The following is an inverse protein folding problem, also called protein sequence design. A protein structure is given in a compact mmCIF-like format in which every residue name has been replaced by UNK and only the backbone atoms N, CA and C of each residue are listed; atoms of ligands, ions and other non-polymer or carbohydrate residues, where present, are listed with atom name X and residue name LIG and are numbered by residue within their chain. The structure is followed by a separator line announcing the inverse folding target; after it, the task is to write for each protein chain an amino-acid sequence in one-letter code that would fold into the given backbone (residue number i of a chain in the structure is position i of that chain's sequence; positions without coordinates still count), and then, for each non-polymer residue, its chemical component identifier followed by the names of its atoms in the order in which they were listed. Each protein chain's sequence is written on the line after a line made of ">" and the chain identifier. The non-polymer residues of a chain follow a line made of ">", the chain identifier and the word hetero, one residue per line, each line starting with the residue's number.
data_IF_581326482740
#
_entry.id   IF_581326482740
#
_cell.length_a   1.000
_cell.length_b   1.000
_cell.length_c   1.000
_cell.angle_alpha   90.00
_cell.angle_beta   90.00
_cell.angle_gamma   90.00
#
_symmetry.space_group_name_H-M   'P 1'
#
loop_
_entity.id
_entity.type
_entity.pdbx_description
1 polymer ?
#
# COMPACT_ATOMS: atom_id res chain seq x y z
N UNK A 1 3.89 -13.26 -7.88
CA UNK A 1 3.05 -13.12 -7.16
C UNK A 1 1.61 -12.56 -7.93
N UNK A 2 0.57 -12.41 -6.87
CA UNK A 2 -1.26 -12.80 -7.63
C UNK A 2 -1.14 -10.77 -8.52
N UNK A 3 -1.56 -10.91 -9.91
CA UNK A 3 -1.34 -9.94 -10.57
C UNK A 3 -2.29 -8.96 -10.01
N UNK A 4 -2.02 -7.72 -9.88
CA UNK A 4 -2.27 -6.61 -9.21
C UNK A 4 -3.92 -5.86 -9.91
N UNK A 5 -3.96 -5.92 -10.64
CA UNK A 5 -5.37 -5.42 -11.92
C UNK A 5 -6.21 -6.90 -11.37
N UNK A 6 -5.87 -7.95 -10.85
CA UNK A 6 -7.13 -8.77 -10.76
C UNK A 6 -7.55 -8.81 -8.71
N UNK A 7 -6.68 -7.99 -8.33
CA UNK A 7 -6.65 -7.93 -6.89
C UNK A 7 -8.07 -6.73 -7.04
N UNK A 8 -7.33 -5.98 -7.88
CA UNK A 8 -8.64 -4.63 -7.79
C UNK A 8 -9.81 -4.98 -8.36
N UNK A 9 -9.52 -5.66 -9.56
CA UNK A 9 -11.12 -5.85 -10.18
C UNK A 9 -12.08 -6.63 -9.74
N UNK A 10 -12.11 -7.14 -8.38
CA UNK A 10 -12.85 -7.99 -7.18
C UNK A 10 -13.46 -6.80 -6.07
N UNK A 11 -12.59 -5.67 -6.02
CA UNK A 11 -13.61 -4.81 -4.95
C UNK A 11 -14.93 -4.09 -5.93
N UNK A 12 -15.59 -4.06 -4.75
CA UNK A 12 -17.00 -3.48 -5.10
C UNK A 12 -17.05 -2.08 -4.97
N UNK A 13 -16.40 -1.18 -5.96
CA UNK A 13 -16.61 0.36 -5.49
C UNK A 13 -18.00 1.20 -5.71
N UNK A 14 -18.93 0.21 -5.79
CA UNK A 14 -20.58 1.28 -6.05
C UNK A 14 -21.40 0.32 -4.80
N UNK A 15 -20.43 0.08 -3.32
CA UNK A 15 -20.84 -0.28 -1.98
C UNK A 15 -21.06 0.56 -1.14
N UNK A 16 -20.87 1.71 -1.59
CA UNK A 16 -21.38 3.16 -0.28
C UNK A 16 -20.18 2.39 0.86
N UNK A 17 -19.01 1.96 0.97
CA UNK A 17 -18.63 1.70 1.47
C UNK A 17 -17.06 2.37 1.99
N UNK A 18 -16.19 2.63 2.67
CA UNK A 18 -15.12 3.16 3.15
C UNK A 18 -14.01 1.70 2.46
N UNK A 19 -13.21 2.14 1.45
CA UNK A 19 -12.24 1.01 0.93
C UNK A 19 -10.84 1.66 1.41
N UNK A 20 -10.22 0.23 1.60
CA UNK A 20 -8.69 0.95 2.23
C UNK A 20 -7.72 -0.38 1.08
N UNK A 21 -6.39 0.74 1.52
CA UNK A 21 -5.61 0.49 0.29
C UNK A 21 -4.30 0.15 1.48
N UNK A 22 -3.36 -0.89 1.55
CA UNK A 22 -2.75 -1.51 2.04
C UNK A 22 -1.10 -2.04 1.34
N UNK A 23 -0.13 -1.13 1.81
CA UNK A 23 1.38 -1.41 1.16
C UNK A 23 1.62 -2.49 1.90
N UNK A 24 2.39 -3.82 1.57
CA UNK A 24 3.33 -4.20 2.69
C UNK A 24 4.28 -4.39 2.26
N UNK A 25 5.16 -3.17 2.94
CA UNK A 25 6.45 -3.26 3.35
C UNK A 25 7.09 -4.19 4.13
N UNK A 26 6.45 -5.17 4.84
CA UNK A 26 6.87 -5.91 5.91
C UNK A 26 8.01 -7.54 4.98
N UNK A 27 8.96 -7.08 5.04
CA UNK A 27 9.89 -8.07 4.15
C UNK A 27 11.05 -8.90 4.67
N UNK A 28 10.20 -9.59 5.41
CA UNK A 28 11.03 -9.97 6.53
C UNK A 28 11.98 -11.61 6.00
N UNK A 29 11.53 -11.71 4.79
CA UNK A 29 12.42 -13.42 4.17
C UNK A 29 13.43 -13.09 4.13
N UNK A 30 14.45 -14.18 5.13
CA UNK A 30 15.98 -13.71 4.85
C UNK A 30 16.51 -13.58 3.13
N UNK A 31 17.63 -12.44 3.13
CA UNK A 31 18.41 -12.33 1.47
C UNK A 31 17.02 -11.40 0.50
N UNK A 32 16.40 -11.15 1.23
CA UNK A 32 15.55 -10.36 0.36
C UNK A 32 15.53 -8.43 0.71
N UNK A 33 15.96 -7.57 -0.50
CA UNK A 33 16.08 -6.31 -0.27
C UNK A 33 15.23 -5.33 -0.84
N UNK A 34 14.85 -5.72 -1.96
CA UNK A 34 14.32 -5.63 -3.11
C UNK A 34 12.82 -4.36 -2.78
N UNK A 35 12.42 -4.34 -1.61
CA UNK A 35 11.15 -3.13 -1.09
C UNK A 35 11.94 -2.10 -0.10
N UNK A 36 13.09 -2.49 0.56
CA UNK A 36 13.94 -2.18 0.89
C UNK A 36 14.51 -0.49 0.53
N UNK A 37 14.95 -1.50 -0.51
CA UNK A 37 15.85 -0.77 -1.73
C UNK A 37 14.88 0.22 -2.32
N UNK A 38 13.93 0.17 -2.35
CA UNK A 38 12.83 1.28 -3.13
C UNK A 38 12.46 2.37 -2.33
N UNK A 39 11.99 1.70 -0.69
CA UNK A 39 11.99 2.51 0.39
C UNK A 39 13.29 3.19 0.24
N UNK A 40 14.01 3.15 0.72
CA UNK A 40 15.95 3.96 0.90
C UNK A 40 15.79 5.54 -0.27
N UNK A 41 15.67 4.31 -1.65
CA UNK A 41 15.89 5.57 -2.61
C UNK A 41 14.83 5.77 -3.54
N UNK A 42 13.40 5.31 -3.78
CA UNK A 42 12.42 6.23 -4.81
C UNK A 42 11.36 5.98 -3.92
N UNK A 43 11.66 6.24 -2.49
CA UNK A 43 10.10 6.58 -1.54
C UNK A 43 8.91 7.35 -2.49
N UNK A 44 8.84 8.47 -3.28
CA UNK A 44 8.08 8.97 -3.90
C UNK A 44 7.36 8.31 -4.81
N UNK A 45 7.97 7.59 -5.57
CA UNK A 45 7.65 6.65 -6.51
C UNK A 45 6.80 6.11 -6.05
N UNK A 46 6.49 5.03 -4.57
CA UNK A 46 5.81 4.21 -4.02
C UNK A 46 4.82 5.46 -3.70
N UNK A 47 5.01 6.13 -2.98
CA UNK A 47 3.80 7.16 -2.44
C UNK A 47 2.87 7.95 -3.92
N UNK A 48 3.28 8.00 -5.23
CA UNK A 48 2.68 8.22 -6.64
C UNK A 48 2.18 7.18 -7.02
N UNK A 49 2.48 5.76 -6.84
CA UNK A 49 1.81 4.81 -6.90
C UNK A 49 0.70 4.71 -6.42
N UNK A 50 0.92 4.75 -5.37
CA UNK A 50 0.20 4.41 -3.94
C UNK A 50 -1.37 5.37 -4.14
N UNK A 51 -1.07 6.62 -4.35
CA UNK A 51 -2.07 7.65 -4.85
C UNK A 51 -2.83 7.27 -6.04
N UNK A 52 -2.38 6.73 -7.14
CA UNK A 52 -2.66 6.28 -8.51
C UNK A 52 -4.11 4.93 -8.10
N UNK A 53 -2.98 4.25 -7.34
CA UNK A 53 -4.13 3.14 -6.35
C UNK A 53 -5.15 3.03 -5.85
N UNK A 54 -5.04 4.67 -4.85
CA UNK A 54 -6.19 4.56 -3.97
C UNK A 54 -7.14 5.69 -5.19
N UNK A 55 -6.78 5.96 -5.96
CA UNK A 55 -7.90 6.93 -6.60
C UNK A 55 -8.78 5.55 -7.33
N UNK A 56 -7.67 5.02 -8.26
CA UNK A 56 -8.77 3.93 -8.87
C UNK A 56 -10.03 2.81 -7.99
N UNK A 57 -9.20 2.68 -6.83
CA UNK A 57 -10.04 2.31 -5.83
C UNK A 57 -10.94 3.12 -4.95
N UNK A 58 -11.15 3.95 -5.36
CA UNK A 58 -11.82 4.87 -4.64
C UNK A 58 -11.37 5.26 -2.98
N UNK A 59 -10.00 5.27 -2.68
CA UNK A 59 -9.66 5.43 -0.58
C UNK A 59 -9.03 6.67 -0.72
N UNK A 60 -9.97 6.71 0.30
CA UNK A 60 -9.28 7.76 1.19
C UNK A 60 -8.74 7.97 2.45
N UNK A 61 -7.89 7.14 2.84
CA UNK A 61 -6.87 6.16 3.72
C UNK A 61 -6.43 5.00 3.82
N UNK A 62 -4.69 5.06 2.90
CA UNK A 62 -4.34 4.00 2.98
C UNK A 62 -3.25 4.20 3.90
N UNK A 63 -2.59 2.84 4.31
CA UNK A 63 -1.81 2.85 4.72
C UNK A 63 -0.10 1.92 4.19
N UNK A 64 1.15 2.39 4.70
CA UNK A 64 2.55 1.71 3.89
C UNK A 64 2.27 0.42 5.91
N UNK A 65 2.13 -0.39 5.94
CA UNK A 65 2.87 -1.23 6.99
C UNK A 65 4.69 -1.51 6.41
N UNK A 66 5.25 -0.76 7.53
CA UNK A 66 6.80 -1.17 7.61
C UNK A 66 7.44 -1.84 8.64
N UNK A 67 8.17 -2.98 8.01
CA UNK A 67 9.06 -3.97 9.59
C UNK A 67 9.52 -2.68 10.35
N UNK A 68 9.28 -3.23 11.45
CA UNK A 68 10.38 -2.43 12.65
C UNK A 68 11.44 -2.42 12.35
N UNK A 69 12.49 -3.56 11.96
CA UNK A 69 13.74 -3.10 12.27
C UNK A 69 13.87 -2.38 10.88
N UNK A 70 13.31 -1.46 9.74
CA UNK A 70 13.82 -0.38 8.46
C UNK A 70 13.41 0.66 9.20
N UNK A 71 14.48 0.88 9.91
CA UNK A 71 14.67 2.25 10.62
C UNK A 71 15.35 3.61 9.11
N UNK A 72 15.83 3.61 8.59
CA UNK A 72 16.27 3.99 7.58
C UNK A 72 15.35 4.07 6.69
N UNK A 73 14.88 2.90 5.60
CA UNK A 73 13.68 3.23 5.07
C UNK A 73 12.38 4.04 5.62
N UNK A 74 12.22 3.47 6.89
CA UNK A 74 11.15 4.28 7.16
C UNK A 74 11.26 5.97 7.62
N UNK A 75 12.50 6.35 7.85
CA UNK A 75 12.54 7.91 8.04
C UNK A 75 12.86 8.60 6.72
N UNK A 76 13.23 7.56 5.82
CA UNK A 76 13.44 8.08 4.25
C UNK A 76 11.57 8.33 3.47
N UNK A 77 11.15 7.03 3.74
CA UNK A 77 9.24 7.77 3.19
C UNK A 77 8.54 8.66 4.39
N UNK A 78 8.69 8.52 5.63
CA UNK A 78 8.25 9.38 6.25
C UNK A 78 8.27 10.73 5.99
N UNK A 79 10.00 11.17 5.74
CA UNK A 79 10.10 12.54 5.42
C UNK A 79 9.53 12.83 3.83
N UNK A 80 9.43 11.86 2.84
CA UNK A 80 9.16 11.97 1.59
C UNK A 80 7.15 12.20 1.76
N UNK A 81 6.37 11.21 2.34
CA UNK A 81 5.18 11.72 2.95
C UNK A 81 5.05 13.39 3.63
N UNK A 82 5.69 14.07 3.88
CA UNK A 82 5.76 15.04 4.66
C UNK A 82 6.02 16.22 3.34
N UNK A 83 6.37 15.76 2.10
CA UNK A 83 7.14 16.43 1.42
C UNK A 83 5.68 16.37 0.80
N UNK A 84 5.18 15.48 0.70
CA UNK A 84 3.96 14.89 -0.37
C UNK A 84 3.11 15.81 0.33
N UNK A 85 2.54 16.02 1.40
CA UNK A 85 1.29 16.83 2.07
C UNK A 85 1.77 18.36 1.97
N UNK A 86 3.09 18.63 1.70
CA UNK A 86 3.82 20.02 2.27
C UNK A 86 3.25 20.59 0.21
N UNK A 87 3.26 19.74 -0.69
CA UNK A 87 3.03 19.97 -1.93
C UNK A 87 1.81 19.94 -2.29
N UNK A 88 1.00 20.03 -1.70
CA UNK A 88 -0.88 19.46 -1.83
C UNK A 88 -0.68 18.24 -2.66
N UNK A 89 -0.13 17.24 -2.82
CA UNK A 89 -0.31 15.73 -3.14
C UNK A 89 -0.77 14.34 -2.30
N UNK A 90 -0.96 15.15 -1.16
CA UNK A 90 -1.47 14.18 -0.10
C UNK A 90 -2.55 15.08 0.45
N UNK A 91 -3.33 14.43 1.41
CA UNK A 91 -4.88 15.29 2.46
C UNK A 91 -6.44 15.71 1.53
N UNK A 92 -6.51 16.22 1.95
CA UNK A 92 -7.87 17.55 0.94
C UNK A 92 -7.04 17.59 -0.55
N UNK A 93 -8.24 17.64 -1.39
CA UNK A 93 -8.77 18.43 -2.43
C UNK A 93 -7.23 18.17 -3.63
N UNK A 94 -6.94 17.24 -3.57
CA UNK A 94 -5.30 17.08 -4.03
C UNK A 94 -5.10 17.34 -5.30
N UNK A 95 -4.44 18.31 -5.73
CA UNK A 95 -4.13 18.80 -7.05
C UNK A 95 -5.39 19.56 -7.56
N UNK A 96 -6.06 19.93 -6.65
CA UNK A 96 -7.26 20.92 -6.34
C UNK A 96 -8.05 20.28 -7.24
N UNK A 97 -8.74 18.95 -7.22
CA UNK A 97 -9.47 17.74 -7.62
C UNK A 97 -10.20 17.49 -6.38
N UNK A 98 -11.65 17.05 -6.22
CA UNK A 98 -12.31 16.16 -5.40
C UNK A 98 -12.30 15.31 -4.74
N UNK A 99 -10.67 14.95 -4.90
CA UNK A 99 -10.15 13.37 -4.49
C UNK A 99 -9.46 13.60 -3.32
N UNK A 100 -9.47 13.23 -2.27
CA UNK A 100 -8.76 13.42 -1.09
C UNK A 100 -8.09 12.16 -0.41
N UNK A 101 -7.50 12.36 0.03
CA UNK A 101 -6.12 10.64 0.48
C UNK A 101 -4.68 10.77 1.45
N UNK A 102 -5.37 10.80 2.61
CA UNK A 102 -4.16 9.96 3.48
C UNK A 102 -3.45 9.14 3.69
N UNK A 103 -2.60 9.03 3.71
CA UNK A 103 -1.83 8.02 3.70
C UNK A 103 -0.49 7.91 5.53
N UNK A 104 -0.89 6.48 5.74
CA UNK A 104 -0.33 6.25 6.97
C UNK A 104 0.78 5.60 7.52
N UNK A 105 1.86 5.99 7.76
CA UNK A 105 3.11 5.08 7.68
C UNK A 105 2.76 3.97 9.50
N UNK A 106 2.71 2.73 9.30
CA UNK A 106 2.44 1.85 10.25
C UNK A 106 3.55 1.22 10.48
N UNK A 107 4.11 1.43 11.82
CA UNK A 107 5.47 0.63 11.54
C UNK A 107 5.34 -0.66 12.49
N UNK A 108 5.83 -1.78 12.39
CA UNK A 108 5.07 -2.94 12.75
C UNK A 108 6.41 -3.14 14.33
N UNK A 109 6.05 -4.17 14.93
CA UNK A 109 7.01 -4.68 15.98
C UNK A 109 7.65 -5.98 15.72
N UNK A 110 7.76 -5.68 14.69
CA UNK A 110 9.46 -7.32 13.79
C UNK A 110 8.84 -8.44 13.93
N UNK A 111 7.40 -8.90 13.59
CA UNK A 111 6.89 -10.27 13.87
C UNK A 111 7.22 -10.77 12.46
N UNK A 112 7.49 -11.65 11.89
CA UNK A 112 7.75 -12.46 10.65
C UNK A 112 6.29 -12.53 10.01
N UNK A 113 5.36 -13.39 10.94
CA UNK A 113 4.15 -13.71 10.81
C UNK A 113 2.95 -12.19 9.77
N UNK A 114 4.05 -10.82 10.31
CA UNK A 114 2.75 -9.85 9.59
C UNK A 114 2.92 -9.25 8.38
N UNK A 115 3.99 -10.19 7.71
CA UNK A 115 4.34 -10.45 6.54
C UNK A 115 3.20 -11.03 5.88
N UNK A 116 2.33 -11.71 6.64
CA UNK A 116 0.84 -12.40 6.02
C UNK A 116 -0.03 -11.57 5.90
N UNK A 117 -0.84 -11.25 4.61
CA UNK A 117 -1.65 -10.40 4.65
C UNK A 117 -2.60 -9.77 5.61
N UNK A 118 -3.18 -10.96 6.12
CA UNK A 118 -4.42 -11.19 6.80
C UNK A 118 -3.17 -10.69 8.92
N UNK A 119 -2.70 -10.97 8.62
CA UNK A 119 -1.91 -10.84 10.11
C UNK A 119 -1.72 -8.88 10.26
N UNK A 120 -1.16 -8.89 9.17
CA UNK A 120 -0.63 -7.48 8.51
C UNK A 120 -1.87 -6.20 9.34
N UNK A 121 -3.23 -6.91 8.74
CA UNK A 121 -4.28 -6.03 8.73
C UNK A 121 -5.04 -5.84 10.55
N UNK A 122 -4.31 -6.98 11.34
CA UNK A 122 -4.56 -7.17 12.29
C UNK A 122 -3.89 -6.45 13.11
N UNK A 123 -2.28 -6.31 13.11
CA UNK A 123 -1.62 -5.51 14.03
C UNK A 123 -1.97 -4.16 13.56
N UNK A 124 -2.03 -3.47 12.20
CA UNK A 124 -2.76 -2.52 12.32
C UNK A 124 -3.99 -2.05 12.97
N UNK A 125 -5.35 -2.79 13.18
CA UNK A 125 -5.86 -2.64 14.27
C UNK A 125 -5.89 -2.45 15.55
N UNK A 126 -4.60 -2.52 15.57
CA UNK A 126 -3.93 -2.58 17.17
C UNK A 126 -3.98 -3.87 18.33
N UNK A 127 -4.50 -5.30 17.36
CA UNK A 127 -4.28 -6.65 18.15
C UNK A 127 -2.98 -6.81 17.76
N UNK A 128 -2.80 -8.58 18.46
CA UNK A 128 -1.80 -8.72 18.13
C UNK A 128 -2.00 -9.96 16.42
N UNK A 129 -0.64 -10.00 16.12
CA UNK A 129 -0.53 -10.27 14.37
C UNK A 129 -0.82 -11.42 14.01
N UNK A 130 -2.13 -11.97 14.68
CA UNK A 130 -2.15 -13.64 13.79
C UNK A 130 -3.11 -13.28 12.57
N UNK A 131 -3.00 -14.50 11.93
CA UNK A 131 -3.81 -14.85 10.31
C UNK A 131 -5.21 -14.72 10.46
N UNK A 132 -6.00 -14.44 9.56
CA UNK A 132 -7.42 -14.58 9.82
C UNK A 132 -7.74 -15.85 9.02
N UNK A 133 -8.96 -16.20 9.38
CA UNK A 133 -9.72 -17.40 8.59
C UNK A 133 -10.12 -16.96 7.56
N UNK A 134 -10.18 -17.64 6.31
CA UNK A 134 -10.62 -17.24 5.17
C UNK A 134 -11.57 -18.20 4.47
N UNK A 135 -12.92 -18.03 4.04
CA UNK A 135 -13.79 -16.68 3.58
C UNK A 135 -14.06 -16.41 5.23
N UNK A 136 -13.99 -14.77 5.34
CA UNK A 136 -14.20 -13.70 3.84
C UNK A 136 -13.02 -13.21 3.20
N UNK A 137 -12.91 -13.13 1.69
CA UNK A 137 -11.64 -12.33 1.20
C UNK A 137 -11.27 -11.06 1.84
N UNK A 138 -10.07 -10.74 2.23
CA UNK A 138 -9.92 -9.55 2.40
C UNK A 138 -10.48 -8.37 1.45
N UNK A 139 -10.95 -8.21 0.22
CA UNK A 139 -11.57 -7.76 -0.39
C UNK A 139 -12.79 -7.25 -0.14
N UNK A 140 -13.41 -8.27 0.51
CA UNK A 140 -15.12 -8.31 1.20
C UNK A 140 -14.57 -7.80 2.97
N UNK A 141 -14.20 -8.10 3.63
CA UNK A 141 -13.99 -7.95 5.37
C UNK A 141 -12.44 -7.78 5.52
N UNK A 142 -11.67 -6.81 4.89
CA UNK A 142 -10.09 -6.66 5.25
C UNK A 142 -10.21 -5.68 6.82
N UNK A 143 -9.12 -4.73 6.64
CA UNK A 143 -9.10 -3.65 7.57
C UNK A 143 -10.62 -3.33 8.34
N UNK A 144 -10.57 -2.89 9.59
CA UNK A 144 -11.58 -2.93 10.18
C UNK A 144 -12.87 -3.45 9.88
N UNK A 145 -13.20 -3.94 9.23
CA UNK A 145 -14.31 -5.17 9.01
C UNK A 145 -14.49 -4.38 7.24
N UNK A 146 -13.72 -3.93 6.50
CA UNK A 146 -14.01 -2.82 5.35
C UNK A 146 -13.68 -3.98 4.29
N UNK A 147 -14.08 -3.23 2.88
CA UNK A 147 -13.21 -3.71 1.57
C UNK A 147 -11.41 -3.48 1.81
N UNK A 148 -10.35 -4.37 1.66
CA UNK A 148 -9.23 -3.88 1.96
C UNK A 148 -8.51 -4.79 0.80
N UNK A 149 -7.23 -3.68 -0.18
CA UNK A 149 -6.70 -4.23 -1.35
C UNK A 149 -4.96 -4.23 -0.25
N UNK A 150 -4.69 -5.34 -0.33
CA UNK A 150 -3.10 -5.57 0.04
C UNK A 150 -2.16 -5.95 -1.10
N UNK A 151 -1.25 -5.28 -1.27
CA UNK A 151 -0.28 -5.17 -2.40
C UNK A 151 1.02 -5.20 -1.64
N UNK A 152 2.32 -5.52 -2.31
CA UNK A 152 3.95 -5.10 -1.87
C UNK A 152 4.33 -3.78 -2.26
N UNK A 153 5.39 -3.77 -1.90
CA UNK A 153 5.72 -2.72 -2.41
C UNK A 153 6.48 -2.23 -3.98
N UNK A 154 6.86 -3.42 -4.43
CA UNK A 154 7.27 -3.51 -5.80
C UNK A 154 6.27 -3.88 -6.54
N UNK A 155 5.09 -4.27 -6.15
CA UNK A 155 3.69 -4.47 -7.18
C UNK A 155 3.26 -3.29 -6.97
N UNK A 156 3.09 -2.51 -6.18
CA UNK A 156 2.94 -0.99 -6.44
C UNK A 156 3.59 0.49 -7.18
N UNK A 157 5.07 0.03 -6.61
CA UNK A 157 6.41 0.94 -7.53
C UNK A 157 5.88 0.67 -8.22
N UNK A 158 5.29 -0.45 -9.49
CA UNK A 158 5.44 -0.23 -10.81
C UNK A 158 4.37 0.55 -11.21
N UNK A 159 3.01 0.82 -10.77
CA UNK A 159 1.93 1.10 -10.95
C UNK A 159 2.16 2.25 -11.65
N UNK A 160 3.01 3.36 -11.30
CA UNK A 160 3.31 4.15 -11.92
C UNK A 160 3.89 4.20 -13.09
N UNK A 161 5.04 3.27 -13.43
CA UNK A 161 5.94 3.25 -14.17
C UNK A 161 4.73 2.64 -15.66
N UNK A 162 4.12 1.90 -15.35
CA UNK A 162 2.93 1.20 -16.28
C UNK A 162 2.17 2.52 -16.51
N UNK A 163 1.46 3.40 -16.07
CA UNK A 163 0.87 4.17 -16.39
C UNK A 163 1.74 5.36 -17.52
N UNK A 164 2.71 5.54 -16.94
CA UNK A 164 3.64 6.79 -17.69
C UNK A 164 4.09 6.33 -18.99
N UNK A 165 4.56 4.41 -19.15
CA UNK A 165 4.66 4.21 -20.05
C UNK A 165 3.83 3.30 -21.30
N UNK A 166 2.75 3.19 -20.60
CA UNK A 166 1.60 2.63 -21.11
C UNK A 166 1.89 0.52 -21.05
N UNK A 167 0.95 0.15 -21.05
CA UNK A 167 0.99 -1.84 -20.52
C UNK A 167 2.06 -2.10 -21.34
N UNK A 168 2.15 -1.99 -22.70
CA UNK A 168 2.60 -2.47 -24.26
C UNK A 168 4.38 -2.55 -23.90
N UNK A 169 4.57 -1.20 -23.57
CA UNK A 169 6.21 -1.12 -22.94
C UNK A 169 6.41 -1.74 -22.44
N UNK A 170 5.68 -1.27 -20.81
CA UNK A 170 6.28 -2.09 -19.74
C UNK A 170 6.26 -3.63 -20.07
N UNK A 171 5.10 -4.76 -20.66
CA UNK A 171 5.87 -5.82 -21.08
C UNK A 171 6.72 -6.62 -21.90
N UNK A 172 7.68 -5.17 -22.46
CA UNK A 172 9.05 -5.75 -23.17
C UNK A 172 10.09 -5.33 -22.38
N UNK A 173 9.74 -4.97 -21.12
CA UNK A 173 10.96 -5.52 -19.88
C UNK A 173 11.14 -6.68 -19.45
N UNK A 174 10.43 -7.64 -19.31
CA UNK A 174 10.40 -8.76 -18.63
C UNK A 174 8.84 -9.40 -18.53
#
# INVERSE_FOLDING_TARGET
>A
AFPVGRKWAVIQLSDGQPHYLCCNADEGEPGTFKDRWILEHSPHQLIESMLIAAYALQVRNAFVYIRGEFDLPYRRLAGAVEEAYAAGLLGDKIMGSDFDCDLVIYRGAGSYVCGEASALITSIEGKKGYPRNRPPRLTVRGLYQRPTVINNVESLSNVEVIVRMGAEEFRKIG
#
